data_IF_263386043218
#
_entry.id   IF_263386043218
#
_cell.length_a   1.000
_cell.length_b   1.000
_cell.length_c   1.000
_cell.angle_alpha   90.00
_cell.angle_beta   90.00
_cell.angle_gamma   90.00
#
_symmetry.space_group_name_H-M   'P 1'
#
loop_
_entity.id
_entity.type
_entity.pdbx_description
1 polymer ?
#
# COMPACT_ATOMS: atom_id res chain seq x y z
N UNK A 1 -10.44 -22.37 -3.25
CA UNK A 1 -10.45 -21.08 -3.80
C UNK A 1 -10.16 -19.76 -3.18
N UNK A 2 -8.89 -18.99 -3.69
CA UNK A 2 -8.24 -17.71 -2.77
C UNK A 2 -9.31 -16.18 -3.42
N UNK A 3 -9.36 -15.25 -2.57
CA UNK A 3 -10.50 -14.15 -3.18
C UNK A 3 -9.32 -13.23 -2.98
N UNK A 4 -9.31 -12.39 -3.83
CA UNK A 4 -8.04 -11.04 -3.92
C UNK A 4 -9.39 -9.71 -4.20
N UNK A 5 -10.04 -9.11 -3.13
CA UNK A 5 -10.45 -7.90 -3.65
C UNK A 5 -9.87 -6.71 -3.51
N UNK A 6 -9.59 -5.71 -4.78
CA UNK A 6 -8.50 -5.00 -5.17
C UNK A 6 -7.43 -5.72 -5.71
N UNK A 7 -8.22 -6.86 -6.59
CA UNK A 7 -6.89 -8.03 -6.84
C UNK A 7 -6.66 -7.04 -8.26
N UNK A 8 -7.42 -6.38 -9.00
CA UNK A 8 -6.85 -5.68 -10.24
C UNK A 8 -6.25 -4.52 -10.12
N UNK A 9 -5.78 -4.21 -8.61
CA UNK A 9 -5.33 -2.73 -8.22
C UNK A 9 -3.72 -3.22 -7.82
N UNK A 10 -3.18 -2.04 -7.37
CA UNK A 10 -1.68 -2.32 -7.10
C UNK A 10 -1.48 -3.45 -5.92
N UNK A 11 -1.40 -3.12 -4.98
CA UNK A 11 -0.64 -4.64 -3.93
C UNK A 11 -1.27 -5.88 -3.99
N UNK A 12 -3.29 -5.75 -4.46
CA UNK A 12 -3.87 -6.92 -4.89
C UNK A 12 -3.15 -7.60 -6.18
N UNK A 13 -2.73 -7.07 -6.93
CA UNK A 13 -2.39 -7.76 -8.14
C UNK A 13 -1.13 -8.32 -7.96
N UNK A 14 0.02 -7.87 -6.88
CA UNK A 14 1.20 -8.25 -6.53
C UNK A 14 0.97 -9.61 -5.83
N UNK A 15 -0.39 -9.87 -5.04
CA UNK A 15 -0.79 -10.60 -4.22
C UNK A 15 -1.04 -11.92 -4.91
N UNK A 16 -1.62 -11.49 -6.45
CA UNK A 16 -2.43 -12.66 -7.14
C UNK A 16 -1.42 -13.41 -7.64
N UNK A 17 -0.35 -12.39 -7.95
CA UNK A 17 1.03 -12.56 -8.84
C UNK A 17 2.19 -13.75 -7.70
N UNK A 18 1.77 -13.32 -6.60
CA UNK A 18 2.34 -14.12 -5.34
C UNK A 18 1.79 -15.48 -5.42
N UNK A 19 0.44 -15.61 -5.24
CA UNK A 19 -0.37 -16.79 -5.40
C UNK A 19 -0.27 -17.63 -6.31
N UNK A 20 -0.25 -17.15 -7.47
CA UNK A 20 0.61 -17.66 -8.69
C UNK A 20 2.13 -18.50 -8.61
N UNK A 21 3.00 -17.60 -8.12
CA UNK A 21 4.22 -18.30 -8.18
C UNK A 21 4.10 -19.19 -7.21
N UNK A 22 3.45 -19.71 -6.02
CA UNK A 22 2.90 -20.67 -5.38
C UNK A 22 2.55 -21.65 -6.45
N UNK A 23 2.02 -21.47 -7.34
CA UNK A 23 1.26 -22.60 -8.08
C UNK A 23 -0.33 -22.51 -7.82
N UNK A 24 -0.45 -21.72 -7.55
CA UNK A 24 -2.45 -21.55 -7.02
C UNK A 24 -2.95 -20.39 -8.00
N UNK A 25 -4.12 -21.16 -8.71
CA UNK A 25 -4.03 -20.37 -10.14
C UNK A 25 -5.78 -20.19 -9.66
N UNK A 26 -6.48 -20.93 -8.58
CA UNK A 26 -8.04 -21.02 -8.18
C UNK A 26 -8.05 -19.56 -7.70
N UNK A 27 -8.19 -18.59 -7.93
CA UNK A 27 -8.28 -17.14 -7.32
C UNK A 27 -9.40 -16.75 -8.14
N UNK A 28 -10.35 -16.00 -7.79
CA UNK A 28 -10.77 -14.87 -8.11
C UNK A 28 -10.52 -13.63 -7.41
N UNK A 29 -10.53 -13.00 -8.66
CA UNK A 29 -10.22 -11.30 -8.55
C UNK A 29 -11.52 -10.75 -8.29
N UNK A 30 -11.29 -9.87 -6.97
CA UNK A 30 -12.78 -8.68 -7.54
C UNK A 30 -12.64 -7.32 -7.51
N UNK A 31 -12.72 -6.84 -8.17
CA UNK A 31 -12.67 -5.29 -8.39
C UNK A 31 -13.43 -4.56 -8.99
N UNK A 32 -13.25 -3.13 -9.23
CA UNK A 32 -13.83 -1.81 -10.23
C UNK A 32 -12.59 -1.69 -11.41
N UNK A 33 -13.68 -2.50 -12.66
CA UNK A 33 -12.80 -1.40 -13.94
C UNK A 33 -13.18 -0.14 -14.34
N UNK A 34 -13.90 0.15 -13.65
CA UNK A 34 -14.07 1.70 -13.99
C UNK A 34 -12.70 2.44 -14.70
N UNK A 35 -11.61 2.09 -14.71
CA UNK A 35 -10.70 2.29 -14.44
C UNK A 35 -10.34 1.49 -15.79
N UNK A 36 -10.25 1.59 -16.76
CA UNK A 36 -10.05 0.83 -17.64
C UNK A 36 -8.24 -0.10 -18.03
N UNK A 37 -7.40 1.06 -17.37
CA UNK A 37 -5.86 1.00 -17.82
C UNK A 37 -5.90 0.03 -16.48
N UNK A 38 -6.39 -0.64 -15.33
CA UNK A 38 -6.49 -1.77 -14.47
C UNK A 38 -6.06 -2.61 -14.99
N UNK A 39 -6.95 -3.15 -16.11
CA UNK A 39 -6.97 -4.41 -17.08
C UNK A 39 -5.03 -4.94 -16.98
N UNK A 40 -4.49 -3.81 -17.17
CA UNK A 40 -2.66 -4.15 -17.21
C UNK A 40 -1.91 -4.83 -16.25
N UNK A 41 -2.67 -4.43 -15.26
CA UNK A 41 -1.85 -5.26 -13.85
C UNK A 41 -2.35 -6.74 -13.76
N UNK A 42 -3.54 -7.41 -14.37
CA UNK A 42 -3.94 -8.82 -14.26
C UNK A 42 -3.73 -9.80 -15.83
N UNK A 43 -2.96 -9.07 -16.50
CA UNK A 43 -2.66 -9.63 -18.03
C UNK A 43 -1.71 -10.79 -17.73
N UNK A 44 -0.46 -10.92 -17.24
CA UNK A 44 0.74 -11.54 -17.03
C UNK A 44 0.23 -12.64 -15.56
N UNK A 45 -1.36 -12.52 -15.10
CA UNK A 45 -1.70 -13.35 -13.95
C UNK A 45 -2.52 -14.16 -14.77
N UNK A 46 -2.88 -15.40 -13.77
CA UNK A 46 -3.66 -16.67 -13.90
C UNK A 46 -4.45 -16.42 -12.76
N UNK A 47 -5.94 -16.47 -13.05
CA UNK A 47 -6.73 -16.09 -12.26
C UNK A 47 -8.24 -17.42 -12.67
N UNK A 48 -8.56 -17.97 -12.09
CA UNK A 48 -10.29 -18.75 -12.31
C UNK A 48 -11.55 -17.41 -12.61
N UNK A 49 -11.43 -16.43 -12.37
CA UNK A 49 -12.77 -15.43 -12.60
C UNK A 49 -12.42 -14.32 -12.46
N UNK A 50 -12.74 -13.08 -12.78
CA UNK A 50 -13.06 -11.85 -12.35
C UNK A 50 -14.58 -11.60 -11.84
N UNK A 51 -14.84 -10.45 -11.16
CA UNK A 51 -16.18 -10.31 -10.66
C UNK A 51 -16.06 -8.42 -10.59
N UNK A 52 -17.15 -8.16 -10.64
CA UNK A 52 -17.22 -6.75 -10.27
C UNK A 52 -17.75 -6.45 -8.65
N UNK A 53 -17.69 -5.45 -7.53
CA UNK A 53 -17.53 -5.55 -6.34
C UNK A 53 -18.98 -5.85 -6.05
N UNK A 54 -19.94 -4.86 -6.69
CA UNK A 54 -21.43 -5.06 -6.45
C UNK A 54 -21.62 -6.61 -6.53
N UNK A 55 -21.53 -7.09 -7.86
CA UNK A 55 -21.68 -8.63 -8.22
C UNK A 55 -21.35 -9.50 -7.25
N UNK A 56 -20.55 -9.35 -6.62
CA UNK A 56 -19.43 -10.02 -5.85
C UNK A 56 -20.50 -9.65 -4.00
N UNK A 57 -20.52 -8.52 -3.45
CA UNK A 57 -21.75 -8.32 -2.45
C UNK A 57 -23.28 -9.15 -2.65
N UNK A 58 -23.68 -9.52 -3.92
CA UNK A 58 -24.45 -10.29 -4.07
C UNK A 58 -24.67 -11.64 -4.12
N UNK A 59 -23.73 -11.84 -4.05
CA UNK A 59 -22.71 -13.75 -4.23
C UNK A 59 -23.29 -13.75 -2.69
N UNK A 60 -22.36 -13.03 -2.05
CA UNK A 60 -22.56 -13.27 -0.35
C UNK A 60 -23.45 -12.95 0.57
N UNK A 61 -24.47 -11.75 -0.17
CA UNK A 61 -25.52 -11.93 0.88
C UNK A 61 -26.76 -13.23 0.28
N UNK A 62 -26.70 -14.00 -1.03
CA UNK A 62 -27.46 -14.82 -1.84
C UNK A 62 -26.73 -16.11 -1.54
N UNK A 63 -26.14 -16.11 -0.19
CA UNK A 63 -25.06 -17.53 0.68
C UNK A 63 -24.63 -18.19 -0.61
N UNK A 64 -24.39 -17.87 -2.11
CA UNK A 64 -24.19 -18.53 -2.95
C UNK A 64 -22.24 -18.53 -2.84
N UNK A 65 -21.50 -18.14 -2.05
CA UNK A 65 -20.33 -17.76 -2.02
C UNK A 65 -19.59 -19.49 -1.04
N UNK A 66 -18.73 -20.39 -1.86
CA UNK A 66 -18.46 -21.94 -1.38
C UNK A 66 -17.00 -22.05 -1.48
N UNK A 67 -16.22 -22.60 -0.77
CA UNK A 67 -14.79 -23.13 -1.05
C UNK A 67 -13.86 -22.34 -1.00
N UNK A 68 -14.32 -21.31 -0.01
CA UNK A 68 -12.60 -20.10 -0.32
C UNK A 68 -11.90 -20.65 0.98
N UNK A 69 -10.78 -20.62 0.63
CA UNK A 69 -9.51 -21.13 1.83
C UNK A 69 -9.16 -20.08 2.06
N UNK A 70 -9.15 -18.39 1.68
CA UNK A 70 -9.13 -17.43 2.34
C UNK A 70 -9.36 -16.25 1.52
N UNK A 71 -9.46 -15.35 2.31
CA UNK A 71 -10.22 -13.48 1.51
C UNK A 71 -8.55 -12.67 1.53
N UNK A 72 -7.61 -11.91 0.93
CA UNK A 72 -7.41 -10.85 0.79
C UNK A 72 -8.21 -9.64 0.40
N UNK A 73 -8.36 -8.70 1.54
CA UNK A 73 -9.31 -7.67 1.20
C UNK A 73 -8.05 -6.31 0.70
N UNK A 74 -8.05 -6.34 -0.56
CA UNK A 74 -7.15 -4.53 -0.55
C UNK A 74 -7.96 -3.73 -1.32
N UNK A 75 -9.20 -4.07 -2.17
CA UNK A 75 -10.30 -3.28 -2.21
C UNK A 75 -10.41 -1.84 -1.25
N UNK A 76 -10.14 -0.70 -1.68
CA UNK A 76 -10.56 0.40 -1.07
C UNK A 76 -10.86 1.28 -1.90
N UNK A 77 -11.74 2.66 -1.53
CA UNK A 77 -11.30 3.67 -2.34
C UNK A 77 -9.92 4.60 -1.46
N UNK A 78 -9.34 4.47 -1.85
CA UNK A 78 -7.75 4.99 -1.52
C UNK A 78 -7.63 6.75 -1.34
N UNK A 79 -8.32 7.02 -1.77
CA UNK A 79 -7.97 8.51 -2.15
C UNK A 79 -8.30 9.29 -1.03
N UNK A 80 -6.87 10.02 -0.77
CA UNK A 80 -6.81 10.79 0.49
C UNK A 80 -7.70 11.85 0.73
N UNK A 81 -7.93 12.44 -0.49
CA UNK A 81 -8.79 14.13 -0.92
C UNK A 81 -9.89 13.55 -1.39
N UNK A 82 -10.56 12.56 -0.46
CA UNK A 82 -11.68 12.17 -1.65
C UNK A 82 -13.03 13.18 -0.17
N UNK A 83 -14.00 13.63 -1.01
CA UNK A 83 -14.86 14.83 -0.55
C UNK A 83 -16.43 14.02 0.23
N UNK A 84 -16.73 12.55 -0.55
CA UNK A 84 -18.05 11.99 -0.75
C UNK A 84 -17.48 11.12 0.34
N UNK A 85 -17.69 11.72 1.67
CA UNK A 85 -18.15 10.70 2.68
C UNK A 85 -18.47 9.56 2.89
N UNK A 86 -19.53 9.44 2.36
CA UNK A 86 -20.96 8.06 2.18
C UNK A 86 -20.06 6.99 0.99
N UNK A 87 -19.41 7.87 0.12
CA UNK A 87 -18.62 6.78 -0.57
C UNK A 87 -17.89 6.31 -0.31
N UNK A 88 -17.08 6.48 0.65
CA UNK A 88 -15.72 6.35 1.04
C UNK A 88 -16.31 4.81 2.54
N UNK A 89 -17.37 5.34 3.24
CA UNK A 89 -17.51 4.36 4.15
C UNK A 89 -18.30 3.40 3.63
N UNK A 90 -18.92 3.61 2.50
CA UNK A 90 -19.53 2.18 1.97
C UNK A 90 -18.20 1.32 1.13
N UNK A 91 -17.79 2.14 0.23
CA UNK A 91 -16.45 0.76 0.42
C UNK A 91 -15.39 0.52 1.09
N UNK A 92 -15.17 1.34 2.48
CA UNK A 92 -14.16 1.01 3.15
C UNK A 92 -14.45 -0.18 4.54
N UNK A 93 -15.88 0.67 4.92
CA UNK A 93 -15.94 0.01 6.02
C UNK A 93 -17.36 -0.94 5.63
N UNK A 94 -18.03 -0.21 5.23
CA UNK A 94 -19.58 -1.71 5.10
C UNK A 94 -18.71 -2.70 4.87
N UNK A 95 -18.65 -2.91 3.36
CA UNK A 95 -17.72 -3.63 2.22
C UNK A 95 -17.12 -4.57 3.43
N UNK A 96 -16.04 -3.36 3.80
CA UNK A 96 -15.59 -4.35 5.17
C UNK A 96 -16.03 -5.53 6.25
N UNK A 97 -17.24 -5.11 6.60
CA UNK A 97 -17.70 -5.54 7.77
C UNK A 97 -18.36 -6.54 6.89
N UNK A 98 -19.07 -6.31 5.77
CA UNK A 98 -20.05 -7.81 4.95
C UNK A 98 -18.67 -9.07 4.92
N UNK A 99 -17.14 -8.81 4.45
CA UNK A 99 -16.50 -9.79 4.49
C UNK A 99 -16.28 -10.35 5.33
N UNK A 100 -15.83 -9.78 6.59
CA UNK A 100 -15.44 -9.98 8.27
C UNK A 100 -16.72 -10.86 8.83
N UNK A 101 -18.19 -10.90 8.60
CA UNK A 101 -18.86 -11.49 9.12
C UNK A 101 -19.00 -12.60 7.85
N UNK A 102 -19.14 -12.18 6.80
CA UNK A 102 -18.78 -13.52 5.72
C UNK A 102 -18.02 -14.62 6.42
N UNK A 103 -16.67 -14.06 6.66
CA UNK A 103 -15.43 -15.07 6.77
C UNK A 103 -15.73 -15.74 8.25
N UNK A 104 -16.27 -15.33 9.61
CA UNK A 104 -16.23 -15.64 10.71
C UNK A 104 -17.28 -17.04 10.81
N UNK A 105 -18.34 -16.34 9.87
CA UNK A 105 -19.79 -17.30 9.79
C UNK A 105 -19.48 -18.45 8.60
N UNK A 106 -18.10 -18.58 8.14
CA UNK A 106 -17.43 -19.90 7.41
C UNK A 106 -16.20 -19.96 7.66
N UNK A 107 -15.27 -19.76 8.98
CA UNK A 107 -14.30 -20.06 9.34
C UNK A 107 -13.07 -20.05 7.91
N UNK A 108 -13.02 -18.64 7.73
CA UNK A 108 -12.47 -18.47 6.54
C UNK A 108 -10.89 -17.56 6.79
N UNK A 109 -9.97 -17.42 6.94
CA UNK A 109 -9.09 -16.63 7.20
C UNK A 109 -9.49 -15.25 6.47
N UNK A 110 -8.88 -13.90 7.28
CA UNK A 110 -9.33 -12.38 6.56
C UNK A 110 -8.24 -11.93 6.49
N UNK A 111 -7.86 -11.23 5.76
CA UNK A 111 -6.25 -10.31 5.42
C UNK A 111 -6.99 -9.35 4.96
N UNK A 112 -6.82 -8.16 5.47
CA UNK A 112 -6.96 -6.36 4.74
C UNK A 112 -6.07 -5.53 5.34
N UNK A 113 -6.38 -4.90 4.14
CA UNK A 113 -5.41 -3.69 4.50
C UNK A 113 -5.82 -2.95 5.11
N UNK A 114 -5.80 -1.94 6.18
CA UNK A 114 -5.77 -0.91 6.82
C UNK A 114 -4.67 0.56 6.34
N UNK A 115 -4.38 0.99 6.93
CA UNK A 115 -3.26 1.88 6.81
C UNK A 115 -2.72 3.19 7.69
N UNK A 116 -1.68 3.12 7.95
CA UNK A 116 -1.03 4.19 8.49
C UNK A 116 -1.83 5.81 8.84
N UNK A 117 -2.79 6.39 7.63
CA UNK A 117 -2.90 7.51 7.89
C UNK A 117 -4.30 7.40 9.13
N UNK A 118 -4.32 6.09 9.99
CA UNK A 118 -4.88 6.44 11.08
C UNK A 118 -4.09 6.88 12.50
N UNK A 119 -3.10 6.72 12.10
CA UNK A 119 -2.57 7.65 13.14
C UNK A 119 -2.40 8.97 13.09
N UNK A 120 -2.92 9.55 11.71
CA UNK A 120 -2.96 11.25 11.50
C UNK A 120 -1.33 12.05 12.17
N UNK A 121 -1.57 13.02 12.74
CA UNK A 121 -0.26 14.14 13.17
C UNK A 121 -0.04 13.57 14.95
N UNK A 122 0.28 12.46 15.19
CA UNK A 122 -0.08 11.99 16.53
C UNK A 122 1.74 12.11 16.96
N UNK A 123 2.54 11.75 15.62
CA UNK A 123 3.73 11.36 16.14
C UNK A 123 4.22 9.99 16.62
N UNK A 124 3.15 9.67 17.16
CA UNK A 124 3.41 7.98 17.77
C UNK A 124 2.57 6.71 16.79
N UNK A 125 3.33 5.69 16.22
CA UNK A 125 3.03 5.03 15.19
C UNK A 125 3.04 3.42 15.39
N UNK A 126 2.37 3.15 17.16
CA UNK A 126 2.00 2.21 16.97
C UNK A 126 0.54 1.94 17.31
N UNK A 127 0.50 0.25 17.22
CA UNK A 127 -0.89 -0.27 17.37
C UNK A 127 -2.07 -0.11 18.54
N UNK A 128 -1.94 1.03 18.58
CA UNK A 128 -2.42 1.45 20.22
C UNK A 128 -3.76 2.38 20.13
N UNK A 129 -4.83 2.44 20.73
CA UNK A 129 -5.95 3.44 20.26
C UNK A 129 -5.58 4.67 20.42
N UNK A 130 -4.56 5.12 21.76
CA UNK A 130 -4.21 6.53 22.49
C UNK A 130 -3.41 7.17 20.81
N UNK A 131 -2.50 6.17 19.91
CA UNK A 131 -1.87 7.11 19.04
C UNK A 131 -2.96 7.04 17.72
N UNK A 132 -4.03 6.97 17.55
CA UNK A 132 -5.23 7.08 16.32
C UNK A 132 -6.04 8.32 16.52
N UNK A 133 -5.55 8.96 15.65
CA UNK A 133 -5.96 10.21 15.24
C UNK A 133 -6.47 10.92 13.52
N UNK A 134 -7.33 9.84 13.06
CA UNK A 134 -7.29 10.00 11.36
C UNK A 134 -7.14 11.56 10.81
N UNK A 135 -6.59 11.76 10.34
CA UNK A 135 -7.04 13.52 9.63
C UNK A 135 -7.97 13.58 8.14
N UNK A 136 -8.34 12.63 7.63
CA UNK A 136 -9.45 12.92 6.52
C UNK A 136 -10.26 11.72 6.51
N UNK A 137 -11.00 11.61 5.59
CA UNK A 137 -12.40 10.51 5.35
C UNK A 137 -11.56 8.83 4.97
N UNK A 138 -10.79 8.88 4.27
CA UNK A 138 -10.12 7.71 3.53
C UNK A 138 -9.74 6.99 4.87
N UNK A 139 -8.33 7.70 6.09
CA UNK A 139 -8.00 7.49 7.53
C UNK A 139 -8.83 7.16 8.11
N UNK A 140 -9.85 7.64 8.37
CA UNK A 140 -11.14 7.57 9.55
C UNK A 140 -12.00 6.27 8.98
N UNK A 141 -12.10 5.94 7.60
CA UNK A 141 -12.59 4.81 7.28
C UNK A 141 -12.12 3.27 7.80
N UNK A 142 -11.06 3.39 7.22
CA UNK A 142 -9.86 2.45 8.60
C UNK A 142 -9.17 2.38 9.50
N UNK A 143 -9.06 3.32 10.15
CA UNK A 143 -9.70 3.79 11.64
C UNK A 143 -11.13 3.00 12.18
N UNK A 144 -12.04 2.93 11.60
CA UNK A 144 -12.89 2.51 12.21
C UNK A 144 -13.52 1.15 12.06
N UNK A 145 -13.09 0.76 11.20
CA UNK A 145 -12.99 -0.91 10.63
C UNK A 145 -12.20 -1.18 11.70
N UNK A 146 -10.85 -0.75 12.13
CA UNK A 146 -9.68 -1.37 13.36
C UNK A 146 -10.57 -1.55 14.40
N UNK A 147 -11.50 -0.23 14.76
CA UNK A 147 -12.36 0.12 15.75
C UNK A 147 -13.02 -1.13 15.88
N UNK A 148 -13.89 -1.81 15.28
CA UNK A 148 -15.04 -2.57 14.55
C UNK A 148 -14.59 -3.62 15.19
N UNK A 149 -13.27 -4.30 14.18
CA UNK A 149 -12.13 -5.54 14.53
C UNK A 149 -12.23 -5.48 16.22
N UNK A 150 -11.61 -4.89 16.58
CA UNK A 150 -11.30 -4.90 17.98
C UNK A 150 -12.40 -4.89 18.94
N UNK A 151 -13.81 -4.53 18.91
CA UNK A 151 -14.89 -4.82 19.57
C UNK A 151 -15.28 -6.01 19.59
N UNK A 152 -15.41 -6.95 18.38
CA UNK A 152 -15.27 -8.46 17.93
C UNK A 152 -14.06 -9.53 18.74
N UNK A 153 -13.15 -8.74 18.94
CA UNK A 153 -11.70 -9.49 19.39
C UNK A 153 -12.16 -10.95 19.65
N UNK A 154 -13.40 -10.91 20.98
CA UNK A 154 -13.13 -12.28 21.86
C UNK A 154 -14.03 -13.27 21.00
N UNK A 155 -14.67 -12.71 20.07
CA UNK A 155 -15.83 -13.63 19.34
C UNK A 155 -15.15 -14.08 18.10
N UNK A 156 -13.85 -13.54 17.69
CA UNK A 156 -13.54 -14.21 16.36
C UNK A 156 -13.10 -15.50 16.10
N UNK A 157 -13.68 -16.14 15.18
CA UNK A 157 -13.66 -17.82 14.98
C UNK A 157 -12.78 -18.32 14.18
N UNK A 158 -12.63 -17.32 13.33
CA UNK A 158 -11.41 -17.35 12.37
C UNK A 158 -10.49 -16.60 12.14
N UNK A 159 -9.15 -16.14 11.92
CA UNK A 159 -8.08 -15.83 12.02
C UNK A 159 -8.30 -14.52 10.86
N UNK A 160 -8.20 -13.11 11.85
CA UNK A 160 -7.87 -12.04 11.10
C UNK A 160 -6.68 -10.77 11.18
N UNK A 161 -6.75 -10.49 9.78
CA UNK A 161 -5.06 -9.84 9.84
C UNK A 161 -5.08 -8.60 9.37
N UNK A 162 -5.27 -7.84 10.31
CA UNK A 162 -5.37 -6.19 9.70
C UNK A 162 -3.53 -5.97 9.24
N UNK A 163 -3.14 -5.32 8.30
CA UNK A 163 -2.40 -4.53 7.82
C UNK A 163 -2.15 -2.90 7.44
N UNK A 164 -1.80 -2.19 8.75
CA UNK A 164 -1.42 -1.04 8.37
C UNK A 164 -0.13 -0.56 7.58
N UNK A 165 -0.40 -0.23 6.19
CA UNK A 165 0.50 -0.17 5.43
C UNK A 165 1.21 1.09 5.29
N UNK A 166 2.36 1.34 5.63
CA UNK A 166 2.60 2.96 5.31
C UNK A 166 2.97 3.68 3.93
N UNK A 167 4.50 3.82 3.70
CA UNK A 167 4.22 4.14 2.18
C UNK A 167 4.75 3.47 0.88
N UNK A 168 4.12 2.43 0.33
CA UNK A 168 4.22 1.36 -0.29
C UNK A 168 4.13 1.92 -1.50
N UNK A 169 5.56 0.95 -2.48
CA UNK A 169 6.12 1.69 -3.79
C UNK A 169 6.25 0.30 -4.69
N UNK A 170 6.40 0.10 -5.98
CA UNK A 170 6.66 -0.65 -6.65
C UNK A 170 5.81 -0.98 -7.89
N UNK A 171 5.86 -2.41 -8.51
CA UNK A 171 5.33 -2.65 -9.71
C UNK A 171 3.60 -2.53 -9.50
N UNK A 172 3.00 -2.17 -10.81
CA UNK A 172 1.91 -2.65 -11.00
C UNK A 172 0.94 -0.99 -10.44
N UNK A 173 1.72 0.09 -9.92
CA UNK A 173 0.69 1.56 -9.58
C UNK A 173 0.54 2.30 -10.65
N UNK A 174 0.66 2.31 -11.83
CA UNK A 174 0.30 3.20 -12.87
C UNK A 174 -1.03 3.69 -12.87
N UNK A 175 -1.99 3.07 -12.71
CA UNK A 175 -3.24 3.35 -12.43
C UNK A 175 -3.57 4.48 -11.40
N UNK A 176 -2.91 4.43 -10.26
CA UNK A 176 -2.98 5.35 -8.83
C UNK A 176 -3.15 7.25 -9.31
N UNK A 177 -2.55 7.23 -10.33
CA UNK A 177 -2.40 8.84 -11.18
C UNK A 177 -1.72 9.60 -9.70
N UNK A 178 -2.10 10.55 -9.30
CA UNK A 178 -1.33 11.31 -8.17
C UNK A 178 -1.07 10.56 -7.02
N UNK A 179 -1.78 9.83 -7.11
CA UNK A 179 -1.83 8.64 -5.07
C UNK A 179 -0.70 7.75 -6.06
N UNK A 180 -0.22 7.76 -6.97
CA UNK A 180 1.47 6.87 -7.27
C UNK A 180 2.52 7.07 -5.91
N UNK A 181 3.26 5.95 -6.01
CA UNK A 181 4.58 6.75 -5.07
C UNK A 181 5.00 7.57 -5.96
N UNK A 182 6.20 8.58 -4.58
CA UNK A 182 7.25 9.48 -4.99
C UNK A 182 8.19 9.03 -6.12
N UNK A 183 8.34 7.38 -5.77
CA UNK A 183 9.15 6.97 -6.64
C UNK A 183 9.05 6.77 -8.10
N UNK A 184 7.78 6.53 -8.77
CA UNK A 184 7.04 6.70 -9.95
C UNK A 184 7.18 8.10 -10.58
N UNK A 185 6.50 8.88 -9.76
CA UNK A 185 6.61 10.27 -10.28
C UNK A 185 8.19 10.91 -10.24
N UNK A 186 8.81 10.44 -9.43
CA UNK A 186 10.79 10.83 -9.91
C UNK A 186 11.03 10.17 -11.27
N UNK A 187 10.80 8.78 -11.55
CA UNK A 187 11.26 8.03 -12.34
C UNK A 187 10.67 8.90 -13.83
N UNK A 188 9.04 9.34 -13.66
CA UNK A 188 8.48 9.93 -15.15
C UNK A 188 9.19 11.11 -15.32
N UNK A 189 9.19 11.99 -13.89
CA UNK A 189 9.73 13.37 -14.41
C UNK A 189 11.16 13.42 -14.97
N UNK A 190 12.08 12.48 -13.98
CA UNK A 190 13.27 12.31 -14.71
C UNK A 190 13.96 11.87 -15.99
N UNK A 191 12.88 10.82 -16.63
CA UNK A 191 12.80 9.95 -17.62
C UNK A 191 12.20 11.44 -19.16
N UNK A 192 11.58 12.45 -18.29
CA UNK A 192 10.51 13.17 -19.17
C UNK A 192 11.73 14.50 -19.28
N UNK A 193 12.16 15.27 -17.96
CA UNK A 193 12.46 16.40 -18.05
C UNK A 193 14.07 16.32 -17.40
N UNK A 194 14.92 15.65 -17.02
CA UNK A 194 16.09 14.91 -16.76
C UNK A 194 15.84 16.27 -15.49
N UNK A 195 14.88 16.12 -14.72
CA UNK A 195 14.85 16.61 -13.15
C UNK A 195 13.78 16.45 -12.50
N UNK A 196 14.30 15.89 -11.53
CA UNK A 196 12.81 15.93 -10.52
C UNK A 196 12.95 17.09 -9.37
N UNK A 197 11.42 16.95 -8.82
CA UNK A 197 10.98 17.97 -8.12
C UNK A 197 10.50 17.82 -6.80
N UNK A 198 10.83 18.41 -5.67
CA UNK A 198 10.63 17.88 -4.51
C UNK A 198 10.13 19.07 -3.91
N UNK A 199 9.05 18.73 -2.74
CA UNK A 199 8.38 20.12 -1.81
C UNK A 199 9.74 20.92 -0.84
N UNK A 200 9.63 21.94 -1.10
CA UNK A 200 10.82 22.67 -0.12
C UNK A 200 10.16 22.18 1.24
N UNK A 201 11.06 22.74 2.50
CA UNK A 201 11.15 22.74 3.86
C UNK A 201 9.91 22.76 4.59
N UNK A 202 9.00 22.14 5.17
CA UNK A 202 8.06 22.10 6.01
C UNK A 202 8.20 21.70 7.41
N UNK A 203 7.21 22.25 8.53
CA UNK A 203 7.27 20.88 9.73
C UNK A 203 8.93 21.25 10.70
N UNK A 204 9.85 22.03 10.43
CA UNK A 204 11.07 22.25 10.90
C UNK A 204 11.44 21.07 9.95
N UNK A 205 11.95 20.41 8.96
CA UNK A 205 12.50 20.06 8.02
C UNK A 205 12.88 20.91 6.82
N UNK A 206 14.06 20.70 6.23
CA UNK A 206 14.70 21.28 4.87
C UNK A 206 13.88 20.93 4.20
N UNK A 207 14.31 21.46 3.08
CA UNK A 207 14.32 20.46 1.45
C UNK A 207 14.31 19.81 0.92
N UNK A 208 13.00 18.86 0.94
CA UNK A 208 13.48 17.53 0.70
C UNK A 208 13.42 15.90 1.83
N UNK A 209 13.83 17.26 2.78
CA UNK A 209 14.03 16.19 4.06
C UNK A 209 12.66 15.67 5.08
N UNK A 210 11.49 16.36 4.86
CA UNK A 210 10.91 15.48 5.48
C UNK A 210 10.19 13.58 4.60
N UNK A 211 10.08 13.26 6.24
CA UNK A 211 10.53 11.46 6.14
C UNK A 211 9.44 11.12 5.76
N UNK A 212 9.31 9.72 4.96
CA UNK A 212 8.40 8.60 5.55
C UNK A 212 9.16 7.23 5.67
N UNK A 213 8.54 6.04 6.30
CA UNK A 213 9.02 4.66 6.20
C UNK A 213 8.46 4.28 4.24
N UNK A 214 9.32 4.33 3.70
CA UNK A 214 9.06 3.79 2.47
C UNK A 214 9.19 2.31 1.96
N UNK A 215 8.20 1.32 2.17
CA UNK A 215 8.25 0.07 1.62
C UNK A 215 8.00 -0.64 0.26
N UNK A 216 8.34 -1.89 -0.06
CA UNK A 216 8.52 -2.15 -1.41
C UNK A 216 7.63 -2.63 -1.14
N UNK A 217 6.64 -3.30 -2.31
CA UNK A 217 5.43 -4.21 -2.68
C UNK A 217 5.71 -5.74 -2.45
N UNK A 218 6.91 -5.99 -2.61
CA UNK A 218 7.07 -7.30 -2.49
C UNK A 218 7.37 -7.91 -0.70
N UNK A 219 7.85 -6.81 -0.26
CA UNK A 219 8.04 -7.46 1.45
C UNK A 219 6.26 -6.96 2.00
N UNK A 220 5.23 -6.34 1.20
CA UNK A 220 4.34 -6.40 1.90
C UNK A 220 3.36 -7.37 1.75
N UNK A 221 3.67 -8.15 0.30
CA UNK A 221 2.92 -9.37 -0.08
C UNK A 221 4.22 -10.44 0.63
N UNK A 222 5.23 -10.59 0.58
CA UNK A 222 5.83 -11.38 2.21
C UNK A 222 4.98 -10.89 3.58
N UNK A 223 4.93 -10.42 3.95
CA UNK A 223 4.00 -10.22 5.03
C UNK A 223 2.70 -11.02 5.08
N UNK A 224 1.98 -10.55 4.12
CA UNK A 224 0.45 -11.54 3.87
C UNK A 224 0.63 -12.46 3.57
N UNK A 225 1.44 -13.03 2.64
CA UNK A 225 2.39 -14.68 2.75
C UNK A 225 2.49 -15.53 3.91
N UNK A 226 2.98 -14.57 5.03
CA UNK A 226 3.79 -15.05 6.26
C UNK A 226 2.18 -15.76 6.73
N UNK A 227 1.63 -14.15 7.02
CA UNK A 227 0.10 -14.29 7.82
C UNK A 227 -0.93 -15.39 6.86
N UNK A 228 -0.85 -15.75 6.22
CA UNK A 228 -1.76 -16.88 5.49
C UNK A 228 -1.22 -18.25 5.82
N UNK A 229 0.34 -18.31 5.96
CA UNK A 229 0.53 -19.44 6.54
C UNK A 229 0.76 -19.80 7.82
N UNK A 230 0.88 -18.65 8.74
CA UNK A 230 1.18 -18.38 10.18
C UNK A 230 -0.09 -17.76 10.59
N UNK A 231 -1.23 -18.46 10.83
CA UNK A 231 -2.34 -17.49 10.75
C UNK A 231 -2.19 -16.66 12.83
N UNK A 232 -1.90 -15.77 12.73
CA UNK A 232 -1.84 -15.20 14.68
C UNK A 232 -2.79 -13.83 14.10
N UNK A 233 -4.09 -14.03 14.40
CA UNK A 233 -5.09 -12.81 14.42
C UNK A 233 -4.57 -11.89 14.78
N UNK A 234 -4.49 -10.38 14.47
CA UNK A 234 -3.49 -8.70 14.62
C UNK A 234 -3.47 -7.56 13.98
N UNK A 235 -3.46 -6.37 14.60
CA UNK A 235 -3.31 -5.45 13.73
C UNK A 235 -1.73 -5.20 13.86
N UNK A 236 -1.20 -5.08 12.49
CA UNK A 236 -0.01 -4.69 12.51
C UNK A 236 0.66 -3.53 11.62
N UNK A 237 1.32 -3.03 11.98
CA UNK A 237 2.24 -2.07 10.56
C UNK A 237 2.88 -3.14 10.26
N UNK A 238 3.14 -2.48 9.11
CA UNK A 238 3.84 -2.89 7.73
C UNK A 238 4.07 -1.95 6.82
N UNK A 239 5.33 -1.29 7.67
CA UNK A 239 6.46 -0.57 7.32
C UNK A 239 7.57 -1.24 7.37
N UNK A 240 9.13 -0.84 7.09
CA UNK A 240 10.32 -1.12 7.38
C UNK A 240 10.81 -0.80 8.86
N UNK A 241 10.06 0.02 9.62
CA UNK A 241 10.77 0.52 10.77
C UNK A 241 11.81 1.63 10.35
N UNK A 242 12.10 2.50 9.26
CA UNK A 242 12.99 3.06 9.05
C UNK A 242 12.20 4.56 7.95
N UNK A 243 12.65 5.51 8.23
CA UNK A 243 11.95 6.46 8.16
C UNK A 243 13.58 7.53 7.08
N UNK A 244 12.63 7.64 5.83
CA UNK A 244 13.83 7.73 4.53
C UNK A 244 13.59 9.39 4.40
N UNK A 245 14.15 10.22 3.83
CA UNK A 245 13.61 11.54 2.91
C UNK A 245 13.36 11.10 1.61
N UNK A 246 12.51 12.31 1.39
CA UNK A 246 12.03 12.29 0.20
C UNK A 246 13.70 12.39 -0.96
N UNK A 247 14.23 12.87 -0.66
CA UNK A 247 15.95 13.57 -1.08
C UNK A 247 16.32 12.11 -1.31
N UNK A 248 16.43 10.88 -0.36
CA UNK A 248 17.21 9.89 -0.57
C UNK A 248 16.65 8.97 -1.57
N UNK A 249 15.05 9.01 -2.06
CA UNK A 249 14.52 8.39 -2.38
C UNK A 249 14.65 8.94 -4.37
N UNK A 250 14.50 10.20 -4.42
CA UNK A 250 15.06 11.17 -5.43
C UNK A 250 16.20 10.57 -5.84
N UNK A 251 17.76 10.62 -5.08
CA UNK A 251 18.79 10.09 -5.26
C UNK A 251 18.66 8.52 -5.68
N UNK A 252 18.23 7.81 -5.30
CA UNK A 252 18.10 6.26 -5.47
C UNK A 252 17.17 5.80 -6.74
N UNK A 253 16.38 6.84 -7.06
CA UNK A 253 15.97 6.51 -8.07
C UNK A 253 16.68 7.39 -9.82
N UNK A 254 17.18 8.15 -9.21
CA UNK A 254 18.53 8.95 -10.66
C UNK A 254 19.62 8.37 -10.29
N UNK A 255 20.21 7.68 -9.95
CA UNK A 255 21.06 6.79 -9.72
C UNK A 255 20.96 5.58 -9.96
N UNK A 256 19.78 4.63 -10.22
CA UNK A 256 19.31 3.85 -10.44
C UNK A 256 19.28 3.74 -12.07
N UNK A 257 18.62 4.82 -12.57
CA UNK A 257 18.64 5.36 -14.11
C UNK A 257 19.84 5.65 -14.74
N UNK A 258 20.64 6.45 -13.52
CA UNK A 258 22.14 6.29 -14.36
C UNK A 258 23.12 5.33 -14.29
N UNK A 259 22.97 4.25 -13.37
CA UNK A 259 23.40 3.12 -13.71
C UNK A 259 22.84 2.22 -14.75
N UNK A 260 21.88 2.45 -15.38
CA UNK A 260 21.69 1.40 -16.02
C UNK A 260 21.87 2.41 -17.84
N UNK A 261 22.48 3.41 -17.77
CA UNK A 261 22.92 4.37 -19.12
C UNK A 261 24.37 4.16 -18.82
N UNK A 262 25.10 3.32 -17.95
CA UNK A 262 26.82 3.34 -17.76
C UNK A 262 27.16 4.47 -17.15
N UNK A 263 26.42 4.86 -16.07
CA UNK A 263 27.11 6.87 -15.72
C UNK A 263 26.93 6.58 -14.18
N UNK A 264 28.19 7.58 -13.20
CA UNK A 264 28.61 7.10 -12.35
C UNK A 264 27.84 7.60 -11.31
N UNK A 265 27.02 6.83 -10.10
CA UNK A 265 26.56 7.66 -9.33
C UNK A 265 26.22 8.66 -8.38
N UNK A 266 25.92 9.66 -8.12
CA UNK A 266 26.25 10.96 -7.77
C UNK A 266 25.08 11.24 -6.29
N UNK A 267 26.06 12.26 -5.63
CA UNK A 267 25.29 11.98 -4.51
C UNK A 267 25.00 14.20 -4.48
N UNK A 268 23.53 13.74 -3.00
CA UNK A 268 22.37 14.89 -3.02
C UNK A 268 23.04 15.90 -3.63
N UNK A 269 24.31 16.51 -3.26
CA UNK A 269 24.91 18.17 -3.25
C UNK A 269 25.42 17.77 -4.86
N UNK A 270 25.66 17.24 -5.59
CA UNK A 270 26.16 16.90 -7.21
C UNK A 270 24.58 17.53 -7.81
N UNK A 271 23.63 16.75 -7.21
CA UNK A 271 22.40 16.42 -7.69
C UNK A 271 21.85 18.14 -7.61
N UNK A 272 21.66 18.37 -6.59
CA UNK A 272 21.24 19.97 -6.44
C UNK A 272 22.14 21.05 -7.21
N UNK A 273 23.60 21.20 -7.25
CA UNK A 273 24.30 21.89 -8.02
C UNK A 273 24.09 21.90 -9.40
N UNK A 274 23.71 20.64 -9.85
CA UNK A 274 23.33 20.32 -11.32
C UNK A 274 22.08 20.41 -11.71
N UNK A 275 21.00 21.22 -10.75
CA UNK A 275 19.75 21.38 -10.69
C UNK A 275 19.04 19.94 -11.43
N UNK A 276 19.55 19.16 -11.23
CA UNK A 276 18.94 17.69 -11.45
C UNK A 276 17.52 17.22 -10.38
N UNK A 277 17.90 17.52 -8.67
CA UNK A 277 16.70 17.89 -7.91
C UNK A 277 16.36 19.57 -7.53
N UNK A 278 15.26 20.13 -7.67
CA UNK A 278 14.54 20.89 -7.67
C UNK A 278 13.96 21.09 -6.62
N UNK A 279 13.90 21.91 -5.62
CA UNK A 279 12.82 22.40 -4.63
C UNK A 279 11.41 23.27 -5.19
N UNK A 280 10.34 22.95 -4.82
CA UNK A 280 9.35 23.46 -5.50
C UNK A 280 8.20 24.12 -3.71
N UNK A 281 7.46 24.97 -3.59
CA UNK A 281 6.73 25.42 -2.68
C UNK A 281 5.41 24.30 -2.89
N UNK A 282 4.99 24.02 -1.17
CA UNK A 282 4.09 22.54 -1.19
C UNK A 282 2.95 23.78 -1.13
N UNK A 283 2.07 22.78 -2.20
CA UNK A 283 0.60 23.36 -2.87
C UNK A 283 -0.32 23.32 -0.98
N UNK A 284 -1.14 24.83 -1.05
CA UNK A 284 -1.88 25.09 -0.47
C UNK A 284 -2.63 24.44 0.27
N UNK A 285 -3.25 23.46 -0.39
CA UNK A 285 -4.06 22.60 -0.22
C UNK A 285 -3.88 21.45 0.65
N UNK A 286 -2.47 21.15 1.14
CA UNK A 286 -1.67 20.38 2.12
C UNK A 286 -1.55 20.52 3.07
N UNK A 287 -1.83 22.34 3.47
CA UNK A 287 -1.45 22.68 5.11
C UNK A 287 -2.14 21.89 5.74
N UNK A 288 -1.96 21.70 7.04
CA UNK A 288 -1.96 21.09 7.72
C UNK A 288 -2.45 19.95 8.02
N UNK A 289 -2.74 19.25 6.40
CA UNK A 289 -2.76 17.79 6.70
C UNK A 289 -1.28 16.99 5.78
N UNK A 290 -0.42 17.81 5.54
CA UNK A 290 0.67 16.43 5.26
C UNK A 290 1.40 16.26 6.41
N UNK A 291 1.58 15.47 6.88
CA UNK A 291 2.16 14.24 7.80
C UNK A 291 4.18 14.45 7.45
N UNK A 292 4.73 15.22 7.89
CA UNK A 292 6.30 15.72 7.93
C UNK A 292 7.12 14.31 8.29
N UNK A 293 6.77 13.38 9.33
CA UNK A 293 7.33 12.07 9.42
C UNK A 293 6.10 11.45 10.09
N UNK A 294 6.93 9.81 9.10
CA UNK A 294 6.34 8.68 9.32
C UNK A 294 7.16 7.06 9.44
N UNK A 295 7.48 6.35 10.63
CA UNK A 295 8.03 5.62 10.61
C UNK A 295 7.27 4.41 11.47
N UNK A 296 7.10 3.05 10.83
CA UNK A 296 6.50 2.02 11.89
C UNK A 296 6.90 1.52 12.82
N UNK A 297 6.81 1.72 13.80
CA UNK A 297 6.96 0.57 15.15
C UNK A 297 6.60 -1.00 14.58
N UNK A 298 7.43 -1.55 14.74
CA UNK A 298 7.48 -2.56 13.71
C UNK A 298 7.37 -4.17 14.91
N UNK A 299 7.96 -3.90 16.27
CA UNK A 299 7.97 -5.08 17.19
C UNK A 299 6.92 -5.51 17.22
N UNK A 300 5.68 -5.84 17.13
CA UNK A 300 3.90 -6.83 17.16
C UNK A 300 4.89 -7.62 15.68
N UNK A 301 4.74 -6.55 14.61
CA UNK A 301 5.30 -8.03 13.85
C UNK A 301 6.16 -8.45 13.92
N UNK A 302 7.08 -8.38 14.52
CA UNK A 302 8.60 -9.49 14.37
C UNK A 302 8.14 -10.55 15.50
N UNK A 303 7.48 -9.80 16.48
CA UNK A 303 6.69 -10.65 17.67
C UNK A 303 5.67 -12.00 17.35
N UNK A 304 4.88 -11.64 16.09
CA UNK A 304 3.66 -12.56 15.94
C UNK A 304 5.04 -13.43 14.33
N UNK A 305 6.27 -13.36 14.50
CA UNK A 305 6.90 -14.57 13.66
C UNK A 305 7.71 -13.90 12.69
N UNK A 306 7.02 -12.76 12.25
CA UNK A 306 8.07 -12.24 10.66
C UNK A 306 9.33 -11.88 10.94
N UNK A 307 10.37 -12.91 10.72
CA UNK A 307 11.84 -12.30 10.85
C UNK A 307 12.57 -11.61 9.24
N UNK A 308 11.57 -11.77 8.21
CA UNK A 308 12.66 -11.65 7.06
C UNK A 308 12.75 -10.25 7.26
N UNK A 309 13.77 -9.80 7.01
CA UNK A 309 14.92 -8.09 6.64
C UNK A 309 13.42 -7.58 5.32
N UNK A 310 13.71 -6.47 5.69
CA UNK A 310 13.01 -5.57 3.94
C UNK A 310 13.94 -4.89 3.33
N UNK A 311 13.73 -4.74 2.60
CA UNK A 311 14.80 -3.97 1.44
C UNK A 311 14.81 -2.68 1.45
N UNK A 312 16.02 -2.11 1.81
CA UNK A 312 16.47 -1.02 1.76
C UNK A 312 15.62 0.11 0.59
N UNK A 313 15.46 1.26 0.61
CA UNK A 313 14.58 2.29 -0.05
C UNK A 313 15.56 1.97 -1.50
N UNK A 314 16.74 2.09 -1.15
CA UNK A 314 18.18 2.03 -2.11
C UNK A 314 17.96 0.88 -3.06
N UNK A 315 17.90 -0.48 -2.41
CA UNK A 315 17.27 -1.57 -3.00
C UNK A 315 15.86 -2.07 -4.02
N UNK A 316 14.69 -1.51 -2.92
CA UNK A 316 13.75 -1.43 -3.39
C UNK A 316 13.45 -0.35 -4.67
N UNK A 317 13.68 0.66 -4.64
CA UNK A 317 13.60 1.66 -5.88
C UNK A 317 14.64 1.01 -6.60
N UNK A 318 15.64 0.29 -6.91
CA UNK A 318 16.51 -0.21 -7.99
C UNK A 318 15.83 -1.08 -8.41
N UNK A 319 15.31 -2.02 -8.10
CA UNK A 319 14.38 -3.34 -8.40
C UNK A 319 13.01 -2.54 -9.20
N UNK A 320 12.37 -1.52 -8.41
CA UNK A 320 11.56 -0.89 -8.98
C UNK A 320 11.68 -0.07 -10.76
N UNK A 321 12.54 0.91 -10.90
CA UNK A 321 13.47 1.59 -11.84
C UNK A 321 13.45 0.62 -13.03
N UNK A 322 14.00 -0.90 -12.43
CA UNK A 322 14.75 -1.87 -13.12
C UNK A 322 13.27 -2.36 -14.38
N UNK A 323 12.43 -2.82 -13.32
CA UNK A 323 10.76 -3.22 -13.62
C UNK A 323 10.15 -1.80 -14.36
N UNK A 324 10.18 -0.58 -14.33
CA UNK A 324 9.75 0.27 -14.97
C UNK A 324 10.45 0.55 -16.35
N UNK A 325 11.31 0.64 -16.29
CA UNK A 325 12.50 0.56 -17.58
C UNK A 325 12.21 -0.13 -18.67
N UNK A 326 12.12 -1.64 -18.17
CA UNK A 326 11.75 -2.94 -19.40
C UNK A 326 10.37 -2.38 -20.03
N UNK A 327 9.65 -1.67 -19.61
CA UNK A 327 8.34 -1.57 -19.61
C UNK A 327 8.17 -0.30 -20.42
N UNK A 328 8.82 0.44 -20.71
CA UNK A 328 9.18 1.61 -20.74
C UNK A 328 9.66 2.05 -22.41
N UNK A 329 10.60 1.17 -22.80
CA UNK A 329 11.42 0.72 -23.89
C UNK A 329 10.46 -0.34 -25.14
#
# INVERSE_FOLDING_TARGET
MYIVTGGAGFIGANLVQALNQRGITDILVVDHLTRADKFLNLTDLEITDYMEAEAFLRLIENGHLKGVDAIFHEGACSDTMATDGRYVMENNFAFSKTLLHWCQRHNVPFLYASSASVYGMTGAFVEERAAESPLNIYGFSKFQFDQYLRRMWTDLRAPVHGFRYFNVYGPREFHKNRMASVALHFFKQYRLDNHVRLFAGTGGYADGEQRRDFIHVDDVVAVNMHFLDHPHSGIYNVGTGQAQSFNEVAVAVINSLERRADRPAQNLLVLQKAQTIRYVSMPEALNGKYQSFTQAEVSKLRSAGYAKPFLTVEQGVDRYVQWLAERSD
#
